data_IF_142499225511
#
_entry.id   IF_142499225511
#
_cell.length_a   1.000
_cell.length_b   1.000
_cell.length_c   1.000
_cell.angle_alpha   90.00
_cell.angle_beta   90.00
_cell.angle_gamma   90.00
#
_symmetry.space_group_name_H-M   'P 1'
#
loop_
_entity.id
_entity.type
_entity.pdbx_description
1 polymer ?
#
# COMPACT_ATOMS: atom_id res chain seq x y z
N UNK A 1 7.76 33.48 -11.54
CA UNK A 1 8.90 32.52 -12.06
C UNK A 1 8.51 31.06 -12.02
N UNK A 2 7.78 30.84 -13.33
CA UNK A 2 7.52 29.17 -13.00
C UNK A 2 8.58 28.20 -13.45
N UNK A 3 8.84 27.41 -12.63
CA UNK A 3 9.62 26.30 -12.12
C UNK A 3 9.28 25.26 -13.13
N UNK A 4 10.02 25.50 -14.42
CA UNK A 4 9.43 24.57 -15.23
C UNK A 4 9.83 22.92 -15.01
N UNK A 5 9.21 21.85 -15.66
CA UNK A 5 9.30 20.15 -15.45
C UNK A 5 10.90 20.28 -15.66
N UNK A 6 11.53 19.78 -14.99
CA UNK A 6 13.13 19.08 -15.52
C UNK A 6 12.20 18.32 -16.67
N UNK A 7 13.37 18.13 -17.78
CA UNK A 7 13.21 16.79 -18.72
C UNK A 7 13.56 15.62 -17.78
N UNK A 8 12.89 14.98 -17.03
CA UNK A 8 13.52 13.55 -16.99
C UNK A 8 14.16 12.28 -17.49
N UNK A 9 15.40 11.79 -17.66
CA UNK A 9 15.94 11.19 -18.11
C UNK A 9 14.72 10.09 -18.95
N UNK A 10 14.99 8.73 -19.48
CA UNK A 10 14.34 7.26 -19.74
C UNK A 10 13.62 7.32 -18.48
N UNK A 11 12.56 6.87 -18.53
CA UNK A 11 11.73 6.33 -17.43
C UNK A 11 10.96 4.75 -17.72
N UNK A 12 11.62 4.06 -16.81
CA UNK A 12 10.55 2.89 -17.09
C UNK A 12 8.98 3.43 -16.48
N UNK A 13 7.95 2.90 -17.22
CA UNK A 13 6.65 2.50 -17.12
C UNK A 13 6.25 1.34 -16.46
N UNK A 14 5.39 1.13 -15.49
CA UNK A 14 5.03 0.34 -15.09
C UNK A 14 3.28 0.10 -15.44
N UNK A 15 2.93 -1.36 -15.16
CA UNK A 15 1.63 -1.50 -15.63
C UNK A 15 0.82 -0.61 -14.06
N UNK A 16 -0.66 -0.38 -14.77
CA UNK A 16 -1.36 0.31 -13.81
C UNK A 16 -2.56 -0.12 -14.05
N UNK A 17 -3.68 -0.02 -12.68
CA UNK A 17 -4.79 -0.04 -13.10
C UNK A 17 -5.89 0.21 -13.90
N UNK A 18 -6.86 -0.19 -14.74
CA UNK A 18 -7.70 0.58 -15.77
C UNK A 18 -8.83 1.34 -14.55
N UNK A 19 -8.71 1.59 -13.54
CA UNK A 19 -9.84 2.32 -12.41
C UNK A 19 -9.22 3.42 -12.32
N UNK A 20 -9.18 4.88 -12.04
CA UNK A 20 -8.02 5.96 -11.65
C UNK A 20 -8.64 6.43 -10.21
N UNK A 21 -9.57 5.74 -10.03
CA UNK A 21 -10.04 6.02 -8.27
C UNK A 21 -8.77 5.22 -7.56
N UNK A 22 -7.93 4.03 -7.94
CA UNK A 22 -7.02 3.21 -7.28
C UNK A 22 -6.22 3.91 -7.44
N UNK A 23 -5.00 3.79 -6.11
CA UNK A 23 -3.76 4.18 -5.73
C UNK A 23 -2.92 3.91 -7.51
N UNK A 24 -1.89 4.68 -7.62
CA UNK A 24 -1.13 4.49 -8.74
C UNK A 24 -0.01 3.88 -8.12
N UNK A 25 0.07 2.76 -9.29
CA UNK A 25 1.33 2.07 -9.16
C UNK A 25 2.98 2.15 -9.64
N UNK A 26 3.62 2.36 -8.69
CA UNK A 26 4.05 1.50 -7.18
C UNK A 26 3.11 1.84 -6.38
N UNK A 27 2.79 1.64 -5.35
CA UNK A 27 1.77 2.13 -4.43
C UNK A 27 2.91 1.66 -3.13
N UNK A 28 2.79 2.92 -2.00
CA UNK A 28 2.81 3.03 -1.01
C UNK A 28 2.08 3.07 0.40
N UNK A 29 1.28 2.29 1.00
CA UNK A 29 0.11 2.43 1.77
C UNK A 29 0.15 1.63 3.26
N UNK A 30 -0.79 2.22 3.91
CA UNK A 30 -1.14 1.93 5.01
C UNK A 30 -2.20 1.43 5.14
N UNK A 31 -3.32 0.43 5.38
CA UNK A 31 -4.07 -0.32 5.91
C UNK A 31 -4.24 -0.18 7.36
N UNK A 32 -5.36 0.54 7.86
CA UNK A 32 -5.16 1.17 9.30
C UNK A 32 -6.60 0.47 9.73
N UNK A 33 -6.64 -0.64 10.56
CA UNK A 33 -7.80 -0.71 11.30
C UNK A 33 -7.35 -2.09 12.24
N UNK A 34 -8.82 -2.13 12.98
CA UNK A 34 -8.79 -3.61 14.34
C UNK A 34 -8.65 -4.75 13.55
N UNK A 35 -8.58 -5.84 14.24
CA UNK A 35 -8.81 -7.31 13.83
C UNK A 35 -10.01 -7.16 13.18
N UNK A 36 -10.24 -8.26 12.23
CA UNK A 36 -11.49 -8.82 11.30
C UNK A 36 -12.25 -7.47 10.88
N UNK A 37 -11.69 -6.06 10.59
CA UNK A 37 -12.28 -5.05 10.03
C UNK A 37 -12.12 -5.41 8.57
N UNK A 38 -11.78 -6.35 7.87
CA UNK A 38 -11.56 -7.18 6.74
C UNK A 38 -10.59 -6.44 5.58
N UNK A 39 -9.26 -5.94 6.08
CA UNK A 39 -8.75 -5.28 5.71
C UNK A 39 -7.55 -6.59 4.71
N UNK A 40 -7.46 -7.63 5.04
CA UNK A 40 -6.90 -8.86 4.23
C UNK A 40 -8.01 -9.19 3.02
N UNK A 41 -8.97 -9.34 3.65
CA UNK A 41 -9.95 -9.81 2.31
C UNK A 41 -10.37 -8.20 1.08
N UNK A 42 -9.89 -7.35 1.60
CA UNK A 42 -10.11 -5.99 0.50
C UNK A 42 -8.37 -6.13 0.06
N UNK A 43 -7.05 -6.16 0.65
CA UNK A 43 -6.42 -6.75 -0.11
C UNK A 43 -6.25 -7.77 -1.06
N UNK A 44 -6.60 -8.65 -0.22
CA UNK A 44 -6.91 -10.30 -1.51
C UNK A 44 -7.56 -9.82 -2.58
N UNK A 45 -8.92 -9.54 -2.20
CA UNK A 45 -10.18 -8.68 -3.16
C UNK A 45 -9.12 -7.81 -4.36
N UNK A 46 -8.73 -6.85 -4.12
CA UNK A 46 -7.36 -5.87 -4.61
C UNK A 46 -6.38 -6.85 -5.95
N UNK A 47 -6.15 -7.92 -5.18
CA UNK A 47 -5.34 -8.73 -6.40
C UNK A 47 -5.56 -9.70 -6.73
N UNK A 48 -7.20 -10.11 -6.97
CA UNK A 48 -7.79 -11.35 -7.86
C UNK A 48 -9.18 -10.73 -8.25
N UNK A 49 -9.54 -9.86 -8.56
CA UNK A 49 -10.03 -8.84 -9.41
C UNK A 49 -9.84 -8.41 -9.89
N UNK A 50 -10.89 -8.22 -11.26
CA UNK A 50 -10.11 -7.63 -12.65
C UNK A 50 -10.62 -6.23 -11.95
N UNK A 51 -11.48 -5.61 -11.25
CA UNK A 51 -11.60 -3.89 -11.28
C UNK A 51 -10.95 -3.74 -10.78
N UNK A 52 -9.56 -4.54 -10.25
CA UNK A 52 -8.87 -3.45 -9.36
C UNK A 52 -7.38 -4.00 -10.44
N UNK A 53 -6.45 -4.26 -9.04
CA UNK A 53 -4.62 -4.22 -9.86
C UNK A 53 -4.51 -6.29 -10.23
N UNK A 54 -5.97 -6.92 -10.50
CA UNK A 54 -5.19 -8.30 -11.15
C UNK A 54 -4.61 -8.67 -12.49
N UNK A 55 -3.42 -8.96 -12.10
CA UNK A 55 -2.58 -9.33 -13.37
C UNK A 55 -1.54 -7.82 -13.10
N UNK A 56 -1.46 -6.92 -12.34
CA UNK A 56 -0.40 -6.00 -12.30
C UNK A 56 0.55 -6.30 -11.60
N UNK A 57 1.08 -6.80 -10.75
CA UNK A 57 2.18 -7.51 -10.36
C UNK A 57 2.41 -9.02 -10.45
N UNK A 58 4.30 -9.31 -11.29
CA UNK A 58 4.93 -10.12 -11.57
C UNK A 58 4.70 -11.12 -10.10
N UNK A 59 5.15 -9.92 -8.95
CA UNK A 59 5.51 -10.76 -7.71
C UNK A 59 4.74 -10.30 -6.38
N UNK A 60 4.27 -11.49 -5.86
CA UNK A 60 3.42 -10.66 -4.23
C UNK A 60 4.17 -11.31 -3.47
N UNK A 61 4.69 -10.68 -2.28
CA UNK A 61 5.42 -11.35 -1.12
C UNK A 61 4.06 -11.03 0.10
N UNK A 62 3.66 -11.93 0.65
CA UNK A 62 2.73 -11.87 2.35
C UNK A 62 3.15 -12.05 2.90
N UNK A 63 3.80 -11.07 4.49
CA UNK A 63 4.28 -11.64 5.53
C UNK A 63 3.47 -11.04 6.71
N UNK A 64 3.28 -12.23 7.33
CA UNK A 64 2.20 -12.46 8.55
C UNK A 64 2.89 -13.23 9.38
N UNK A 65 2.28 -12.90 10.85
CA UNK A 65 2.72 -14.23 11.62
C UNK A 65 2.22 -15.44 10.87
N UNK A 66 1.01 -15.62 10.43
CA UNK A 66 -0.03 -16.77 10.07
C UNK A 66 -0.50 -16.78 8.53
N UNK A 67 0.88 -15.97 7.85
CA UNK A 67 0.54 -16.50 6.03
C UNK A 67 0.42 -17.59 6.16
N UNK A 68 1.11 -18.32 6.07
CA UNK A 68 1.09 -20.12 5.69
C UNK A 68 -0.07 -20.49 6.02
N UNK A 69 -1.17 -20.35 6.98
CA UNK A 69 -2.15 -21.10 7.37
C UNK A 69 -3.52 -20.63 7.31
N UNK A 70 -3.31 -19.17 7.36
CA UNK A 70 -4.38 -18.43 7.01
C UNK A 70 -5.14 -18.74 5.74
N UNK A 71 -6.63 -19.06 6.23
CA UNK A 71 -7.49 -19.77 4.67
C UNK A 71 -8.11 -18.77 4.73
N UNK A 72 -7.73 -17.54 4.63
CA UNK A 72 -8.73 -15.93 3.94
C UNK A 72 -7.74 -16.28 2.90
N UNK A 73 -5.94 -16.49 3.05
CA UNK A 73 -5.61 -16.00 2.14
C UNK A 73 -5.19 -17.08 0.70
N UNK A 74 -6.72 -18.14 1.01
CA UNK A 74 -6.48 -19.50 -0.19
C UNK A 74 -6.55 -18.95 -1.40
N UNK A 75 -7.80 -18.11 -1.52
CA UNK A 75 -7.76 -17.66 -2.94
C UNK A 75 -7.18 -16.81 -3.52
N UNK A 76 -6.37 -15.95 -2.71
CA UNK A 76 -4.65 -15.22 -3.51
C UNK A 76 -3.69 -16.93 -3.60
N UNK A 77 -3.59 -17.41 -2.80
CA UNK A 77 -2.03 -18.67 -3.10
C UNK A 77 -2.95 -19.53 -4.62
N UNK A 78 -4.26 -19.47 -4.95
CA UNK A 78 -4.76 -20.52 -5.83
C UNK A 78 -4.12 -19.30 -6.97
N UNK A 79 -4.72 -18.03 -7.17
CA UNK A 79 -4.47 -16.77 -7.85
C UNK A 79 -2.96 -16.95 -8.37
N UNK A 80 -2.43 -16.63 -7.07
CA UNK A 80 -0.64 -16.92 -7.99
C UNK A 80 0.10 -18.22 -8.33
N UNK A 81 -0.32 -19.34 -7.65
CA UNK A 81 -0.60 -20.58 -8.46
C UNK A 81 -0.26 -20.87 -9.93
N UNK A 82 -1.93 -20.54 -10.34
CA UNK A 82 -2.36 -20.07 -11.69
C UNK A 82 -1.82 -18.97 -12.32
N UNK A 83 -1.56 -18.24 -11.99
CA UNK A 83 -0.21 -17.19 -13.16
C UNK A 83 0.30 -17.76 -13.41
N UNK A 84 1.16 -18.68 -12.73
CA UNK A 84 2.49 -19.26 -13.04
C UNK A 84 3.63 -18.06 -13.04
N UNK A 85 3.57 -17.06 -12.33
CA UNK A 85 4.64 -15.76 -12.79
C UNK A 85 5.94 -15.89 -11.48
N UNK A 86 5.10 -16.22 -10.25
CA UNK A 86 5.90 -16.36 -8.91
C UNK A 86 6.66 -18.08 -9.20
N UNK A 87 8.04 -18.26 -9.24
CA UNK A 87 8.43 -19.91 -9.62
C UNK A 87 7.97 -20.47 -8.38
N UNK A 88 8.34 -22.12 -8.78
CA UNK A 88 7.77 -22.83 -7.42
C UNK A 88 8.72 -22.58 -6.39
N UNK A 89 9.92 -22.28 -6.60
CA UNK A 89 10.60 -21.65 -5.65
C UNK A 89 10.74 -20.70 -4.91
N UNK A 90 9.90 -19.94 -5.24
CA UNK A 90 9.61 -18.45 -5.18
C UNK A 90 8.62 -18.16 -4.15
N UNK A 91 8.88 -18.30 -3.10
CA UNK A 91 7.53 -18.52 -1.68
C UNK A 91 7.21 -17.19 -1.65
N UNK A 92 5.68 -17.10 -2.03
CA UNK A 92 5.23 -15.87 -1.76
C UNK A 92 4.13 -15.49 -0.65
N UNK A 93 4.23 -16.31 0.70
CA UNK A 93 3.78 -16.69 1.69
C UNK A 93 4.91 -16.77 2.83
N UNK A 94 4.96 -16.18 3.39
CA UNK A 94 6.31 -16.03 4.94
C UNK A 94 5.53 -15.85 6.54
N UNK A 95 5.69 -16.46 7.56
CA UNK A 95 5.28 -16.76 8.36
C UNK A 95 6.55 -15.53 8.80
N UNK A 96 6.26 -14.28 9.20
CA UNK A 96 7.15 -13.09 9.75
C UNK A 96 7.60 -12.74 8.83
N UNK A 97 8.54 -11.77 9.01
CA UNK A 97 9.19 -10.72 8.40
C UNK A 97 10.87 -11.09 7.99
N UNK A 98 11.44 -11.99 6.85
CA UNK A 98 12.46 -11.91 6.87
C UNK A 98 13.36 -11.03 5.88
N UNK A 99 13.99 -9.93 6.69
CA UNK A 99 14.52 -8.67 6.12
C UNK A 99 15.77 -8.74 4.89
N UNK A 100 16.55 -10.40 5.40
CA UNK A 100 17.62 -10.60 4.28
C UNK A 100 16.99 -10.68 3.07
N UNK A 101 15.75 -12.13 3.04
CA UNK A 101 15.27 -12.46 1.62
C UNK A 101 14.24 -11.52 1.26
N UNK A 102 13.57 -10.43 1.77
CA UNK A 102 13.23 -9.57 1.08
C UNK A 102 14.33 -8.41 0.29
N UNK A 103 15.27 -8.25 0.84
CA UNK A 103 16.03 -7.12 0.63
C UNK A 103 16.47 -7.92 -0.83
N UNK A 104 16.99 -9.33 -0.62
CA UNK A 104 17.28 -9.67 -2.05
C UNK A 104 16.41 -9.96 -3.28
N UNK A 105 15.05 -9.94 -3.05
CA UNK A 105 14.19 -9.58 -4.37
C UNK A 105 13.92 -8.10 -4.58
N UNK A 106 14.10 -7.18 -3.57
CA UNK A 106 14.04 -5.91 -3.72
C UNK A 106 15.22 -5.55 -4.87
N UNK A 107 16.68 -6.19 -4.63
CA UNK A 107 17.77 -5.87 -5.14
C UNK A 107 18.33 -6.15 -6.27
N UNK A 108 16.98 -7.44 -6.73
CA UNK A 108 16.71 -8.50 -8.33
C UNK A 108 16.29 -7.25 -8.72
N UNK A 109 15.08 -7.14 -8.66
CA UNK A 109 14.07 -6.26 -8.93
C UNK A 109 14.57 -5.08 -9.41
N UNK A 110 15.52 -4.23 -8.66
CA UNK A 110 16.27 -2.95 -9.01
C UNK A 110 17.01 -3.18 -9.84
N UNK A 111 17.93 -4.32 -9.86
CA UNK A 111 18.74 -4.58 -11.42
C UNK A 111 18.33 -4.67 -12.38
N UNK A 112 16.84 -5.22 -12.76
CA UNK A 112 15.90 -5.50 -13.75
C UNK A 112 15.44 -4.06 -14.15
N UNK A 113 15.07 -3.22 -13.08
CA UNK A 113 14.57 -2.04 -13.55
C UNK A 113 15.80 -0.92 -13.83
N UNK A 114 16.91 -0.94 -13.73
CA UNK A 114 18.47 -0.43 -14.04
C UNK A 114 18.36 -0.88 -15.53
N UNK A 115 18.45 -1.88 -15.69
CA UNK A 115 18.58 -2.68 -16.71
C UNK A 115 17.47 -2.06 -18.51
N UNK A 116 16.48 -2.49 -17.87
CA UNK A 116 15.62 -1.25 -18.74
C UNK A 116 16.01 -0.37 -18.77
N UNK A 117 16.26 0.73 -17.99
CA UNK A 117 16.41 2.13 -17.94
C UNK A 117 17.68 2.40 -18.84
N UNK A 118 18.93 1.65 -18.84
CA UNK A 118 20.39 1.68 -18.66
C UNK A 118 20.26 1.66 -20.76
N UNK A 119 19.60 0.75 -21.21
CA UNK A 119 18.71 -0.66 -22.29
C UNK A 119 17.72 1.03 -23.03
N UNK A 120 17.15 1.76 -22.59
CA UNK A 120 15.85 2.36 -23.07
C UNK A 120 14.49 1.28 -23.77
N UNK A 121 14.78 0.14 -23.06
CA UNK A 121 13.88 -1.02 -23.44
C UNK A 121 11.95 -0.14 -23.02
N UNK A 122 11.91 -0.56 -24.91
CA UNK A 122 10.30 0.00 -24.39
C UNK A 122 8.95 -0.48 -23.88
N UNK A 123 9.94 -2.05 -23.72
CA UNK A 123 8.79 -3.29 -22.44
C UNK A 123 8.57 -1.79 -21.13
N UNK A 124 7.27 -2.39 -20.64
CA UNK A 124 6.95 -2.39 -19.09
C UNK A 124 8.14 -2.93 -18.42
N UNK A 125 7.70 -2.52 -17.62
CA UNK A 125 8.37 -2.98 -15.86
C UNK A 125 7.97 -3.78 -15.07
N UNK A 126 8.40 -4.79 -14.32
CA UNK A 126 7.22 -5.19 -13.69
C UNK A 126 7.46 -4.28 -12.70
N UNK A 127 5.88 -4.87 -11.86
CA UNK A 127 5.95 -4.51 -10.54
C UNK A 127 5.87 -5.59 -9.85
N UNK A 128 6.56 -5.41 -8.16
CA UNK A 128 6.26 -6.16 -7.00
C UNK A 128 5.33 -5.93 -6.21
N UNK A 129 4.61 -6.28 -4.95
CA UNK A 129 4.66 -5.68 -4.30
C UNK A 129 4.74 -6.88 -2.83
N UNK A 130 5.23 -5.62 -1.97
CA UNK A 130 5.26 -6.41 -0.50
C UNK A 130 4.08 -6.04 0.71
N UNK A 131 3.62 -6.75 1.12
CA UNK A 131 2.52 -7.03 2.00
C UNK A 131 3.03 -7.04 3.50
N UNK A 132 3.10 -6.77 4.39
CA UNK A 132 3.24 -6.71 5.73
C UNK A 132 2.12 -6.55 6.84
N UNK A 133 1.67 -8.19 7.04
CA UNK A 133 -0.04 -7.76 7.46
C UNK A 133 0.26 -8.06 8.98
N UNK A 134 -0.60 -7.71 9.95
CA UNK A 134 -0.49 -7.86 11.33
C UNK A 134 0.66 -8.12 12.15
N UNK A 135 0.85 -6.04 12.25
CA UNK A 135 2.09 -5.66 12.56
C UNK A 135 2.87 -5.28 14.13
N UNK A 136 1.18 -5.83 14.86
CA UNK A 136 1.28 -5.01 16.14
C UNK A 136 2.10 -5.97 17.31
N UNK A 137 2.89 -7.13 17.16
CA UNK A 137 3.43 -8.40 17.77
C UNK A 137 4.84 -8.48 17.16
N UNK A 138 5.49 -7.78 16.24
CA UNK A 138 6.94 -7.32 16.01
C UNK A 138 7.71 -7.06 17.28
N UNK A 139 8.20 -7.91 17.90
CA UNK A 139 9.22 -7.57 19.30
C UNK A 139 10.67 -7.52 18.86
N UNK A 140 10.79 -8.99 17.88
CA UNK A 140 12.40 -9.02 17.51
C UNK A 140 12.74 -8.48 15.94
N UNK A 141 13.73 -8.48 15.98
CA UNK A 141 14.22 -7.79 14.71
C UNK A 141 14.07 -6.31 14.61
N UNK A 142 13.19 -5.53 15.23
CA UNK A 142 11.95 -4.22 15.23
C UNK A 142 12.92 -3.72 14.28
N UNK A 143 14.46 -2.73 15.10
CA UNK A 143 15.16 -1.83 14.37
C UNK A 143 15.77 -1.99 12.90
N UNK A 144 15.42 -3.01 12.82
CA UNK A 144 16.13 -3.72 11.21
C UNK A 144 14.90 -3.82 10.18
N UNK A 145 14.09 -4.02 10.53
CA UNK A 145 12.55 -4.14 9.78
C UNK A 145 12.36 -2.63 9.63
N UNK A 146 12.29 -1.94 10.57
CA UNK A 146 11.98 -0.56 10.87
C UNK A 146 12.63 0.31 9.38
N UNK A 147 14.12 0.03 9.45
CA UNK A 147 15.08 0.73 8.28
C UNK A 147 14.98 0.12 7.37
N UNK A 148 14.57 -1.10 6.94
CA UNK A 148 14.37 -1.87 5.91
C UNK A 148 13.02 -1.19 4.91
N UNK A 149 11.92 -1.34 5.75
CA UNK A 149 10.52 -0.27 5.71
C UNK A 149 10.73 1.32 5.46
N UNK A 150 11.53 2.23 6.13
CA UNK A 150 11.61 3.15 5.50
C UNK A 150 12.39 3.46 4.35
N UNK A 151 13.43 2.54 4.12
CA UNK A 151 13.77 2.69 2.82
C UNK A 151 12.85 2.15 1.39
N UNK A 152 11.99 1.45 1.89
CA UNK A 152 11.24 1.21 0.51
C UNK A 152 10.32 2.23 0.21
N UNK A 153 9.73 3.00 1.37
CA UNK A 153 9.06 3.94 1.25
C UNK A 153 9.92 5.12 1.09
N UNK A 154 10.75 5.44 0.62
CA UNK A 154 11.67 6.17 0.12
C UNK A 154 11.62 6.31 -1.11
N UNK A 155 12.35 4.42 -1.53
CA UNK A 155 12.99 4.23 -2.54
C UNK A 155 12.47 3.17 -3.52
N UNK A 156 11.67 2.50 -3.20
CA UNK A 156 11.40 1.65 -3.73
C UNK A 156 10.58 1.89 -5.01
N UNK A 157 9.49 2.72 -4.88
CA UNK A 157 8.94 3.34 -6.25
C UNK A 157 9.64 3.51 -7.41
N UNK A 158 10.79 3.98 -7.52
CA UNK A 158 11.58 3.69 -8.84
C UNK A 158 12.40 2.63 -9.30
N UNK A 159 11.87 1.24 -8.66
CA UNK A 159 12.59 0.04 -9.13
C UNK A 159 10.61 -0.87 -9.41
N UNK A 160 9.96 -0.38 -9.34
CA UNK A 160 8.61 -0.98 -9.65
C UNK A 160 7.96 -1.31 -8.30
N UNK A 161 8.31 -1.68 -6.82
CA UNK A 161 8.29 -2.00 -5.68
C UNK A 161 7.37 -0.83 -4.63
N UNK A 162 5.92 -2.06 -4.59
CA UNK A 162 4.96 -1.41 -4.22
C UNK A 162 4.83 -1.68 -2.80
N UNK A 163 4.74 -1.27 -1.40
CA UNK A 163 4.55 -1.77 -0.33
C UNK A 163 2.86 -1.34 0.33
N UNK A 164 2.51 -2.86 1.34
CA UNK A 164 1.51 -2.51 1.83
C UNK A 164 1.72 -2.73 3.19
N UNK A 165 1.37 -1.86 4.13
CA UNK A 165 1.79 -2.36 6.23
C UNK A 165 0.04 -1.74 6.36
N UNK A 166 -0.24 -3.05 7.02
CA UNK A 166 -1.36 -3.62 7.66
C UNK A 166 -1.22 -3.73 9.21
N UNK A 167 -2.19 -2.53 9.91
CA UNK A 167 -1.70 -1.81 10.91
C UNK A 167 -2.79 -1.59 11.65
N UNK A 168 -2.95 -2.36 13.04
CA UNK A 168 -3.86 -1.47 14.24
C UNK A 168 -3.75 -0.22 14.35
N UNK A 169 -3.03 0.55 14.55
CA UNK A 169 -2.40 1.55 14.95
C UNK A 169 -1.57 2.49 13.89
N UNK A 170 -1.37 3.74 13.58
CA UNK A 170 -0.99 4.61 12.90
C UNK A 170 0.01 4.97 13.66
N UNK A 171 0.93 5.00 14.73
CA UNK A 171 1.72 5.45 15.22
C UNK A 171 2.31 4.26 16.19
N UNK A 172 2.38 3.01 15.47
CA UNK A 172 3.36 1.89 16.04
C UNK A 172 5.19 2.29 15.61
N UNK A 173 6.26 1.94 16.64
CA UNK A 173 7.39 2.03 15.96
C UNK A 173 7.81 1.60 14.55
N UNK A 174 6.69 0.98 13.69
CA UNK A 174 6.81 0.42 11.82
C UNK A 174 6.34 1.33 11.20
N UNK A 175 5.49 2.45 11.81
CA UNK A 175 5.06 3.43 10.93
C UNK A 175 5.09 5.17 11.69
N UNK A 176 6.57 4.65 10.74
CA UNK A 176 7.76 5.86 11.51
C UNK A 176 7.15 7.27 11.06
N UNK A 177 7.76 8.39 10.91
CA UNK A 177 7.42 9.74 10.40
C UNK A 177 7.80 9.29 8.95
N UNK A 178 8.89 9.24 8.45
CA UNK A 178 9.23 8.54 7.23
C UNK A 178 8.15 8.00 6.28
N UNK A 179 7.52 7.07 7.01
CA UNK A 179 6.09 6.01 6.51
C UNK A 179 5.51 6.48 6.09
N UNK A 180 5.11 7.80 7.13
CA UNK A 180 3.74 8.57 6.82
C UNK A 180 3.98 9.63 6.22
N UNK A 181 5.10 10.73 5.89
CA UNK A 181 5.06 11.66 4.49
C UNK A 181 5.21 10.66 3.60
N UNK A 182 5.47 9.75 3.13
CA UNK A 182 5.91 8.79 1.90
C UNK A 182 4.59 8.28 1.67
N UNK A 183 3.85 7.78 2.58
CA UNK A 183 2.88 7.03 2.25
C UNK A 183 2.37 7.81 0.84
N UNK A 184 1.36 7.03 0.20
CA UNK A 184 0.53 7.21 -1.05
C UNK A 184 -0.96 7.08 -1.05
N UNK A 185 -1.24 6.01 -0.66
CA UNK A 185 -2.71 5.78 0.10
C UNK A 185 -2.51 5.38 1.33
N UNK A 186 -3.60 5.89 2.07
CA UNK A 186 -4.48 5.14 3.11
C UNK A 186 -5.56 4.78 3.25
N UNK A 187 -5.64 3.52 3.81
CA UNK A 187 -7.36 2.84 3.78
C UNK A 187 -7.44 2.84 5.90
N UNK A 188 -8.36 3.67 5.76
CA UNK A 188 -8.86 3.54 7.16
C UNK A 188 -10.26 2.97 7.85
N UNK A 189 -9.99 1.84 8.42
CA UNK A 189 -11.31 1.43 9.14
C UNK A 189 -12.07 1.70 10.15
N UNK A 190 -12.67 1.64 10.23
CA UNK A 190 -13.83 1.76 11.96
C UNK A 190 -12.53 1.68 13.10
N UNK A 191 -11.80 2.19 13.52
CA UNK A 191 -11.29 2.37 14.45
C UNK A 191 -11.92 2.12 16.00
N UNK A 192 -11.40 1.32 16.96
CA UNK A 192 -12.05 1.17 18.43
C UNK A 192 -11.61 2.32 19.57
N UNK A 193 -10.65 3.02 19.14
CA UNK A 193 -10.06 4.14 19.77
C UNK A 193 -10.29 5.20 19.64
N UNK A 194 -10.92 6.48 20.38
CA UNK A 194 -10.94 7.55 19.98
C UNK A 194 -9.54 8.33 20.14
N UNK A 195 -8.14 8.07 20.31
CA UNK A 195 -6.93 8.55 20.16
C UNK A 195 -6.72 7.52 19.35
N UNK A 196 -6.35 6.78 18.83
CA UNK A 196 -6.28 6.48 17.62
C UNK A 196 -6.71 7.29 15.99
N UNK A 197 -8.35 7.78 16.61
CA UNK A 197 -9.07 8.66 15.29
C UNK A 197 -8.13 9.67 15.30
N UNK A 198 -8.55 10.34 16.79
CA UNK A 198 -8.17 11.76 16.57
C UNK A 198 -6.69 12.27 16.80
N UNK A 199 -5.67 11.72 17.34
CA UNK A 199 -4.27 12.32 17.82
C UNK A 199 -3.47 11.77 16.62
N UNK A 200 -3.78 10.04 16.15
CA UNK A 200 -3.93 9.43 15.10
C UNK A 200 -4.24 9.91 13.44
N UNK A 201 -5.09 9.53 12.88
CA UNK A 201 -5.60 9.79 11.64
C UNK A 201 -5.79 11.25 11.45
N UNK A 202 -6.96 12.11 12.18
CA UNK A 202 -7.38 12.99 12.08
C UNK A 202 -6.72 14.45 11.93
N UNK A 203 -5.72 14.27 13.27
CA UNK A 203 -4.90 15.11 13.54
C UNK A 203 -3.63 15.19 11.89
N UNK A 204 -3.30 14.29 12.04
CA UNK A 204 -2.12 13.45 10.54
C UNK A 204 -2.09 14.05 9.60
N UNK A 205 -3.75 14.40 9.29
CA UNK A 205 -3.98 15.01 7.70
C UNK A 205 -5.00 16.14 8.12
N UNK A 206 -5.28 16.77 9.13
CA UNK A 206 -5.93 18.55 9.33
C UNK A 206 -5.39 19.27 8.79
N UNK A 207 -3.87 19.24 8.16
CA UNK A 207 -3.52 20.27 7.44
C UNK A 207 -3.84 20.19 5.73
N UNK A 208 -4.81 19.18 5.29
CA UNK A 208 -4.84 18.69 4.29
C UNK A 208 -6.48 19.18 3.87
N UNK A 209 -7.19 19.06 4.74
CA UNK A 209 -8.94 19.22 5.00
C UNK A 209 -9.58 19.74 6.60
N UNK A 210 -10.55 20.63 6.71
CA UNK A 210 -10.96 20.77 7.64
C UNK A 210 -10.75 19.52 8.61
N UNK A 211 -11.01 19.80 10.18
CA UNK A 211 -11.39 18.64 11.22
C UNK A 211 -12.12 17.72 11.13
N UNK A 212 -13.22 18.61 11.08
CA UNK A 212 -14.71 18.26 11.32
C UNK A 212 -15.22 17.72 10.02
N UNK A 213 -15.15 18.22 9.35
CA UNK A 213 -15.24 17.87 7.43
C UNK A 213 -14.46 16.23 6.97
N UNK A 214 -13.04 16.07 7.73
CA UNK A 214 -12.67 15.06 7.33
C UNK A 214 -13.05 13.81 8.61
N UNK A 215 -13.48 14.33 9.78
CA UNK A 215 -14.37 13.47 10.95
C UNK A 215 -15.74 12.71 10.70
N UNK A 216 -16.42 13.71 9.37
CA UNK A 216 -17.73 13.95 9.30
C UNK A 216 -17.51 12.60 8.00
N UNK A 217 -16.49 12.80 6.89
CA UNK A 217 -16.46 11.71 5.98
C UNK A 217 -15.56 10.41 6.46
N UNK A 218 -14.16 10.63 7.50
CA UNK A 218 -14.78 9.37 7.79
C UNK A 218 -15.78 8.07 8.51
N UNK A 219 -16.86 9.45 9.36
CA UNK A 219 -17.98 8.46 10.28
C UNK A 219 -18.73 7.73 8.98
N UNK A 220 -19.16 8.58 7.89
CA UNK A 220 -19.87 8.04 6.16
C UNK A 220 -19.03 6.96 5.87
N UNK A 221 -17.64 6.82 5.78
CA UNK A 221 -17.07 5.88 5.03
C UNK A 221 -17.42 4.40 6.01
N UNK A 222 -16.96 4.84 7.51
CA UNK A 222 -16.92 3.55 8.32
C UNK A 222 -18.60 3.06 8.89
N UNK A 223 -19.38 3.58 8.08
CA UNK A 223 -20.92 3.78 8.68
C UNK A 223 -21.28 1.88 8.17
N UNK A 224 -20.71 1.47 7.02
CA UNK A 224 -21.05 0.30 6.21
C UNK A 224 -19.93 -0.35 6.70
N UNK A 225 -20.51 -1.77 7.33
CA UNK A 225 -19.56 -3.01 7.63
C UNK A 225 -18.69 -3.28 6.50
N UNK A 226 -17.13 -3.30 7.20
CA UNK A 226 -16.21 -3.46 6.39
C UNK A 226 -15.88 -2.59 5.42
N UNK A 227 -16.51 -1.82 5.48
CA UNK A 227 -16.04 -0.27 4.48
C UNK A 227 -15.16 0.48 5.35
N UNK A 228 -14.03 1.24 4.57
CA UNK A 228 -13.29 1.89 4.89
C UNK A 228 -13.06 3.67 4.52
N UNK A 229 -12.73 4.37 4.71
CA UNK A 229 -12.30 5.91 4.27
C UNK A 229 -10.81 5.68 3.49
N UNK A 230 -10.74 6.09 2.09
CA UNK A 230 -9.76 5.67 1.41
C UNK A 230 -9.39 7.25 1.22
N UNK A 231 -7.71 7.76 1.26
CA UNK A 231 -7.27 8.87 1.27
C UNK A 231 -6.19 8.74 0.12
N UNK A 232 -6.24 9.23 -0.87
CA UNK A 232 -5.57 9.02 -1.97
C UNK A 232 -4.70 10.29 -1.90
N UNK A 233 -3.03 10.38 -1.20
CA UNK A 233 -2.12 10.78 -0.94
C UNK A 233 -1.51 11.53 -2.32
N UNK A 234 -1.45 11.39 -3.48
CA UNK A 234 -1.49 11.62 -4.51
C UNK A 234 -2.00 12.63 -5.28
N UNK A 235 -3.48 12.67 -4.99
CA UNK A 235 -4.60 13.45 -5.59
C UNK A 235 -4.09 15.23 -5.64
N UNK A 236 -3.75 15.56 -6.52
CA UNK A 236 -3.56 16.86 -6.72
C UNK A 236 -4.75 18.38 -6.01
N UNK A 237 -6.07 17.88 -6.24
CA UNK A 237 -6.95 18.20 -6.18
C UNK A 237 -7.84 17.56 -4.75
N UNK A 238 -8.23 18.32 -3.68
CA UNK A 238 -8.78 17.61 -2.27
C UNK A 238 -9.82 16.80 -2.84
N UNK A 239 -10.56 17.31 -3.91
CA UNK A 239 -12.17 16.55 -4.35
C UNK A 239 -11.91 15.40 -5.24
N UNK A 240 -10.90 14.93 -5.01
CA UNK A 240 -9.99 13.30 -5.66
C UNK A 240 -9.25 12.92 -4.42
N UNK A 241 -9.26 13.35 -3.67
CA UNK A 241 -8.63 12.92 -2.01
C UNK A 241 -9.41 12.05 -1.47
N UNK A 242 -10.14 11.65 -1.04
CA UNK A 242 -11.21 10.71 -0.15
C UNK A 242 -12.52 10.32 -0.71
N UNK A 243 -12.53 9.46 -0.38
CA UNK A 243 -13.24 8.41 -1.09
C UNK A 243 -13.82 7.35 0.44
N UNK A 244 -15.32 6.97 0.15
CA UNK A 244 -15.72 5.94 0.95
C UNK A 244 -15.61 4.72 0.59
N UNK A 245 -14.73 3.68 0.49
CA UNK A 245 -14.39 2.54 -0.01
C UNK A 245 -13.53 2.91 -1.71
N UNK A 246 -13.96 2.24 -2.78
CA UNK A 246 -13.32 2.39 -4.19
C UNK A 246 -14.39 2.96 -5.41
N UNK A 247 -16.20 3.50 -4.46
CA UNK A 247 -16.63 3.74 -5.08
C UNK A 247 -17.23 5.11 -5.20
N UNK A 248 -17.34 5.44 -3.71
CA UNK A 248 -17.87 6.96 -3.74
C UNK A 248 -17.08 8.11 -3.58
N UNK A 249 -17.16 9.49 -3.87
CA UNK A 249 -16.02 10.59 -3.44
C UNK A 249 -17.00 11.37 -2.69
N UNK A 250 -16.00 11.81 -1.68
CA UNK A 250 -16.27 12.77 -0.60
C UNK A 250 -16.15 14.48 -1.33
N UNK A 251 -17.05 15.26 -1.83
CA UNK A 251 -16.39 16.98 -2.04
C UNK A 251 -16.05 17.49 -0.39
N UNK A 252 -14.70 17.83 -0.79
CA UNK A 252 -14.11 18.47 0.65
C UNK A 252 -14.05 20.16 0.34
N UNK A 253 -13.83 20.30 -0.77
CA UNK A 253 -13.79 21.79 -1.24
C UNK A 253 -14.95 22.63 -0.18
N UNK A 254 -14.72 24.06 0.01
CA UNK A 254 -16.10 25.10 0.12
C UNK A 254 -17.11 25.18 -0.91
N UNK A 255 -17.95 25.28 -0.76
CA UNK A 255 -18.87 25.65 -1.83
C UNK A 255 -18.79 26.77 -2.52
#
# INVERSE_FOLDING_TARGET
MEIGALKSGYAVEFPQAKNEILPRLPLRAIALGPSSSGKTNMLVTMLTDSRFYKGKFSHVYWCSPTATVDPSLDVLRDYIRDQGVQGADDEAFHDGIDVAFLQSRVDRQKKVTEYLKKHKVKQKGWNMLIIMDDLADLRRGLPEISRFVDSLFVKARHWGVSIVLSTQKLKLPLISPTVRVNCTALFAWRLRNMSDLWDGLIHEYSALVDKEKLFDAYKQAVAIPYNFLYINLLAKDIDHMFYSGFTQRFVMSDA
#
